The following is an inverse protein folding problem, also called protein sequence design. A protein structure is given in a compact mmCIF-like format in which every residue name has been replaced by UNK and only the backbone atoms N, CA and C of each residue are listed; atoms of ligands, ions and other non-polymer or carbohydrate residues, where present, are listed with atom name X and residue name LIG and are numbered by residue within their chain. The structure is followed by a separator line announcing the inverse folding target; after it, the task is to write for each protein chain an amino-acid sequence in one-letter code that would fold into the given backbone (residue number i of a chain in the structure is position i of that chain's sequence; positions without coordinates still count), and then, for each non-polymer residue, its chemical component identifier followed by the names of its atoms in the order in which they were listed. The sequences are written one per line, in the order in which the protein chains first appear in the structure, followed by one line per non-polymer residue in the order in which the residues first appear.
data_IF_587843625893
#
_entry.id   IF_587843625893
#
_cell.length_a   1.000
_cell.length_b   1.000
_cell.length_c   1.000
_cell.angle_alpha   90.00
_cell.angle_beta   90.00
_cell.angle_gamma   90.00
#
_symmetry.space_group_name_H-M   'P 1'
#
loop_
_entity.id
_entity.type
_entity.pdbx_description
1 polymer ?
#
# COMPACT_ATOMS: atom_id res chain seq x y z
N UNK A 1 10.49 28.90 -15.43
CA UNK A 1 11.22 28.24 -13.86
C UNK A 1 12.41 28.10 -14.33
N UNK A 2 13.19 28.28 -13.47
CA UNK A 2 14.93 28.21 -13.56
C UNK A 2 15.27 27.13 -13.14
N UNK A 3 16.53 26.50 -13.82
CA UNK A 3 17.53 25.41 -13.54
C UNK A 3 18.97 25.64 -13.95
N UNK A 4 19.83 25.77 -13.14
CA UNK A 4 21.38 25.42 -13.64
C UNK A 4 21.55 24.13 -13.92
N UNK A 5 22.59 24.28 -14.85
CA UNK A 5 22.98 22.87 -15.17
C UNK A 5 24.59 22.71 -14.24
N UNK A 6 24.96 21.48 -13.43
CA UNK A 6 25.93 20.92 -12.97
C UNK A 6 26.67 19.59 -13.46
N UNK A 7 28.15 19.98 -13.57
CA UNK A 7 28.97 19.09 -13.65
C UNK A 7 28.81 17.88 -12.80
N UNK A 8 29.18 16.71 -12.92
CA UNK A 8 28.95 15.96 -11.60
C UNK A 8 29.77 14.60 -12.34
N UNK A 9 29.90 13.95 -11.25
CA UNK A 9 30.63 12.40 -11.79
C UNK A 9 29.38 11.26 -10.97
N UNK A 10 29.12 10.47 -11.62
CA UNK A 10 28.15 9.08 -10.91
C UNK A 10 28.86 8.62 -10.12
N UNK A 11 28.84 7.95 -9.18
CA UNK A 11 29.60 7.94 -7.46
C UNK A 11 28.69 6.52 -7.21
N UNK A 12 27.51 6.27 -7.21
CA UNK A 12 27.05 5.09 -7.23
C UNK A 12 25.70 4.82 -7.80
N UNK A 13 25.53 3.24 -8.48
CA UNK A 13 24.34 3.17 -9.10
C UNK A 13 23.59 1.48 -7.84
N UNK A 14 22.40 2.29 -7.82
CA UNK A 14 21.38 0.87 -7.13
C UNK A 14 20.29 0.78 -7.60
N UNK A 15 20.01 -0.12 -7.45
CA UNK A 15 18.47 -0.89 -7.90
C UNK A 15 17.23 -1.71 -6.73
N UNK A 16 16.46 -1.63 -6.65
CA UNK A 16 15.65 -2.47 -5.97
C UNK A 16 14.25 -3.04 -6.82
N UNK A 17 14.06 -4.05 -7.06
CA UNK A 17 13.13 -4.29 -7.03
C UNK A 17 11.82 -5.14 -6.08
N UNK A 18 11.18 -5.37 -6.00
CA UNK A 18 9.85 -5.72 -5.71
C UNK A 18 8.33 -6.92 -5.83
N UNK A 19 8.12 -7.95 -5.41
CA UNK A 19 6.96 -8.40 -5.32
C UNK A 19 5.94 -8.86 -4.50
N UNK A 20 4.89 -8.20 -4.59
CA UNK A 20 3.95 -8.10 -3.77
C UNK A 20 3.14 -9.16 -4.07
N UNK A 21 2.98 -10.35 -3.35
CA UNK A 21 1.97 -11.51 -2.88
C UNK A 21 1.06 -10.99 -2.06
N UNK A 22 -0.24 -11.73 -2.34
CA UNK A 22 -1.25 -11.38 -1.42
C UNK A 22 -1.96 -13.34 -1.93
N UNK A 23 -2.73 -13.22 -0.59
CA UNK A 23 -3.08 -14.66 -0.20
C UNK A 23 -4.90 -14.60 -0.17
N UNK A 24 -5.45 -15.56 -0.82
CA UNK A 24 -6.84 -15.64 -1.02
C UNK A 24 -7.50 -16.23 0.84
N UNK A 25 -8.23 -15.98 1.24
CA UNK A 25 -8.58 -16.68 2.82
C UNK A 25 -10.01 -16.04 3.00
N UNK A 26 -10.87 -17.32 3.21
CA UNK A 26 -12.16 -17.02 3.82
C UNK A 26 -12.46 -16.36 5.28
N UNK A 27 -13.07 -15.59 5.37
CA UNK A 27 -13.42 -15.05 6.76
C UNK A 27 -14.57 -14.71 7.02
N UNK A 28 -14.91 -15.57 8.11
CA UNK A 28 -16.29 -15.12 8.95
C UNK A 28 -16.84 -14.07 8.83
N UNK A 29 -18.25 -13.38 8.57
CA UNK A 29 -18.44 -12.39 8.78
C UNK A 29 -19.24 -12.20 9.86
N UNK A 30 -20.55 -11.47 10.43
CA UNK A 30 -21.44 -11.13 11.10
C UNK A 30 -22.04 -9.78 10.83
N UNK A 31 -22.83 -9.85 10.38
CA UNK A 31 -23.26 -7.86 10.59
C UNK A 31 -24.85 -8.01 10.16
N UNK A 32 -25.51 -6.72 10.73
CA UNK A 32 -26.81 -6.72 10.58
C UNK A 32 -27.02 -6.76 8.98
N UNK A 33 -25.93 -6.52 7.85
CA UNK A 33 -26.34 -6.15 6.89
C UNK A 33 -26.26 -6.91 5.99
N UNK A 34 -26.93 -7.63 4.82
CA UNK A 34 -26.77 -8.13 3.56
C UNK A 34 -25.13 -8.16 2.96
N UNK A 35 -24.46 -8.96 2.57
CA UNK A 35 -23.20 -9.01 1.83
C UNK A 35 -23.35 -8.05 0.71
N UNK A 36 -22.32 -7.12 0.70
CA UNK A 36 -22.11 -6.31 -0.54
C UNK A 36 -22.75 -6.73 -1.65
N UNK A 37 -22.90 -6.14 -2.73
CA UNK A 37 -22.84 -7.02 -4.05
C UNK A 37 -21.65 -6.68 -4.55
N UNK A 38 -21.53 -8.06 -5.36
CA UNK A 38 -20.35 -8.63 -5.83
C UNK A 38 -19.15 -8.95 -5.23
N UNK A 39 -19.13 -9.19 -3.80
CA UNK A 39 -19.09 -10.31 -2.77
C UNK A 39 -18.63 -11.71 -2.82
N UNK A 40 -17.82 -12.31 -3.17
CA UNK A 40 -17.89 -13.79 -3.11
C UNK A 40 -18.09 -14.56 -1.98
N UNK A 41 -19.17 -14.84 -1.41
CA UNK A 41 -19.25 -15.24 -0.20
C UNK A 41 -19.63 -16.88 -0.20
N UNK A 42 -19.77 -17.67 0.23
CA UNK A 42 -20.30 -18.64 1.31
C UNK A 42 -20.98 -19.18 2.33
N UNK A 43 -21.53 -19.89 2.33
CA UNK A 43 -22.96 -20.17 4.01
C UNK A 43 -23.17 -19.10 4.48
N UNK A 44 -23.58 -18.51 3.84
CA UNK A 44 -25.06 -17.13 4.16
C UNK A 44 -26.07 -17.81 4.53
N UNK A 45 -26.01 -17.19 6.20
CA UNK A 45 -27.86 -17.48 6.56
C UNK A 45 -27.91 -16.17 7.32
N UNK A 46 -29.78 -16.49 7.37
CA UNK A 46 -30.35 -15.27 8.26
C UNK A 46 -30.68 -15.99 9.39
N UNK A 47 -30.10 -14.91 10.78
CA UNK A 47 -30.39 -15.54 12.46
C UNK A 47 -30.90 -14.92 12.38
N UNK A 48 -32.32 -15.06 12.90
CA UNK A 48 -32.80 -13.92 13.92
C UNK A 48 -32.49 -14.43 15.11
N UNK A 49 -32.34 -12.97 15.89
CA UNK A 49 -31.75 -12.28 17.28
C UNK A 49 -32.33 -11.74 18.11
N UNK A 50 -33.09 -11.89 19.20
CA UNK A 50 -33.60 -10.86 20.01
C UNK A 50 -32.25 -10.09 20.86
N UNK A 51 -32.18 -8.96 20.99
CA UNK A 51 -31.38 -8.41 21.55
C UNK A 51 -32.57 -6.76 22.31
N UNK A 52 -31.82 -6.49 23.21
CA UNK A 52 -32.62 -5.01 24.00
C UNK A 52 -32.48 -3.97 22.80
N UNK A 53 -33.64 -3.75 22.45
CA UNK A 53 -33.74 -2.43 21.94
C UNK A 53 -33.40 -0.84 22.36
N UNK A 54 -32.13 -0.61 22.53
CA UNK A 54 -31.69 0.30 22.71
C UNK A 54 -32.33 2.25 21.95
N UNK A 55 -32.66 1.82 21.09
CA UNK A 55 -33.25 3.02 20.83
C UNK A 55 -34.64 3.40 21.20
N UNK A 56 -35.36 2.02 21.31
CA UNK A 56 -36.76 2.17 22.11
C UNK A 56 -36.68 2.93 23.39
N UNK A 57 -35.96 2.08 23.86
CA UNK A 57 -35.61 2.63 25.29
C UNK A 57 -34.99 4.06 25.59
N UNK A 58 -34.24 4.67 24.47
CA UNK A 58 -33.80 6.09 24.69
C UNK A 58 -35.01 6.89 24.08
N UNK A 59 -35.96 6.32 23.13
CA UNK A 59 -36.90 7.23 23.20
C UNK A 59 -38.54 7.24 23.97
N UNK A 60 -38.23 6.28 24.78
CA UNK A 60 -39.16 6.34 26.20
C UNK A 60 -38.65 7.05 26.65
N UNK A 61 -37.28 7.28 27.33
CA UNK A 61 -36.97 8.07 27.77
C UNK A 61 -36.91 9.94 27.99
N UNK A 62 -36.75 9.99 26.58
CA UNK A 62 -37.07 11.41 26.14
C UNK A 62 -38.43 11.99 26.21
N UNK A 63 -39.43 10.84 26.14
CA UNK A 63 -40.77 11.22 25.71
C UNK A 63 -41.57 11.66 27.37
N UNK A 64 -40.97 11.46 28.54
CA UNK A 64 -41.06 12.01 29.81
C UNK A 64 -41.44 10.67 30.41
N UNK A 65 -41.79 9.56 30.06
CA UNK A 65 -42.64 8.04 30.38
C UNK A 65 -41.97 7.78 32.13
N UNK A 66 -42.46 8.48 33.03
CA UNK A 66 -41.88 8.01 33.96
C UNK A 66 -42.54 6.35 34.11
N UNK A 67 -41.14 5.58 34.45
CA UNK A 67 -41.27 4.05 33.91
C UNK A 67 -41.85 3.43 35.75
N UNK A 68 -42.42 2.96 36.37
CA UNK A 68 -43.05 2.69 37.53
C UNK A 68 -41.37 1.33 37.63
N UNK A 69 -41.03 1.45 38.72
CA UNK A 69 -39.45 1.02 39.52
C UNK A 69 -39.39 -0.49 39.84
N UNK A 70 -40.93 -1.21 39.41
CA UNK A 70 -40.85 -2.98 39.26
C UNK A 70 -41.17 -3.28 37.76
N UNK A 71 -41.22 -2.83 36.93
CA UNK A 71 -40.92 -4.20 35.77
C UNK A 71 -40.28 -3.35 34.87
N UNK A 72 -38.96 -3.06 34.70
CA UNK A 72 -38.07 -2.98 33.43
C UNK A 72 -38.43 -4.16 32.63
N UNK A 73 -39.62 -3.50 31.82
CA UNK A 73 -39.47 -4.92 30.28
C UNK A 73 -38.46 -4.65 29.55
N UNK A 74 -37.37 -5.38 29.44
CA UNK A 74 -36.45 -5.47 28.30
C UNK A 74 -37.73 -5.64 26.73
N UNK A 75 -37.59 -4.59 26.28
CA UNK A 75 -38.06 -4.58 24.66
C UNK A 75 -37.47 -5.05 23.77
N UNK A 76 -37.70 -6.45 24.27
CA UNK A 76 -36.66 -7.53 22.99
C UNK A 76 -37.22 -7.07 21.71
N UNK A 77 -36.00 -6.21 20.60
CA UNK A 77 -36.56 -6.62 19.36
C UNK A 77 -35.80 -7.70 18.61
N UNK A 78 -36.45 -8.10 17.85
CA UNK A 78 -36.22 -9.15 16.71
C UNK A 78 -35.15 -8.65 15.42
N UNK A 79 -34.24 -8.84 15.55
CA UNK A 79 -32.97 -8.42 14.46
C UNK A 79 -32.92 -9.45 13.54
N UNK A 80 -32.56 -9.44 12.18
CA UNK A 80 -31.60 -10.19 11.52
C UNK A 80 -30.42 -9.79 11.27
N UNK A 81 -29.54 -11.18 11.38
CA UNK A 81 -28.14 -11.22 11.56
C UNK A 81 -27.73 -12.00 10.35
N UNK A 82 -26.94 -11.35 9.21
CA UNK A 82 -26.18 -12.26 8.46
C UNK A 82 -25.01 -12.51 8.70
N UNK A 83 -24.95 -14.07 8.70
CA UNK A 83 -23.52 -14.70 9.19
C UNK A 83 -23.00 -15.00 7.70
N UNK A 84 -21.57 -15.14 7.16
CA UNK A 84 -21.23 -15.95 6.24
C UNK A 84 -19.73 -15.91 6.25
N UNK A 85 -19.22 -16.19 5.15
CA UNK A 85 -17.77 -16.32 5.03
C UNK A 85 -17.75 -15.79 3.06
N UNK A 86 -16.72 -14.38 3.66
CA UNK A 86 -16.56 -13.50 2.76
C UNK A 86 -15.07 -14.24 2.20
N UNK A 87 -14.78 -14.23 0.85
CA UNK A 87 -13.54 -14.32 0.36
C UNK A 87 -12.82 -13.43 0.01
N UNK A 88 -11.70 -12.98 0.71
CA UNK A 88 -10.88 -11.60 0.67
C UNK A 88 -9.48 -11.96 0.24
N UNK A 89 -8.64 -11.05 -0.53
CA UNK A 89 -7.24 -11.17 -0.73
C UNK A 89 -6.74 -10.19 -0.13
N UNK A 90 -5.84 -10.63 0.92
CA UNK A 90 -4.72 -9.90 1.70
C UNK A 90 -3.35 -9.60 1.30
N UNK A 91 -2.55 -8.93 1.43
CA UNK A 91 -1.06 -8.70 1.58
C UNK A 91 -0.80 -9.91 2.13
N UNK A 92 -0.05 -11.01 1.46
CA UNK A 92 0.99 -11.59 2.45
C UNK A 92 2.32 -11.61 2.68
N UNK A 93 3.00 -11.17 1.93
CA UNK A 93 4.41 -11.54 1.83
C UNK A 93 4.69 -10.15 1.02
N UNK A 94 6.21 -9.44 0.92
CA UNK A 94 6.99 -9.06 -0.08
C UNK A 94 8.15 -9.53 -0.27
N UNK A 95 8.60 -9.78 -1.56
CA UNK A 95 9.87 -10.46 -1.90
C UNK A 95 10.67 -9.21 -2.29
N UNK A 96 12.18 -8.96 -2.07
CA UNK A 96 12.73 -7.36 -2.60
C UNK A 96 13.96 -8.47 -3.19
N UNK A 97 14.54 -7.48 -3.89
CA UNK A 97 16.08 -7.71 -4.38
C UNK A 97 16.64 -6.69 -4.60
N UNK A 98 17.88 -6.14 -4.23
CA UNK A 98 18.36 -5.10 -4.40
C UNK A 98 20.09 -5.34 -4.90
N UNK A 99 20.81 -4.24 -5.52
CA UNK A 99 21.61 -4.56 -5.82
C UNK A 99 22.52 -3.41 -6.42
N UNK A 100 23.93 -3.18 -6.32
CA UNK A 100 24.72 -2.31 -6.72
C UNK A 100 24.97 -2.39 -8.18
N UNK A 101 25.14 -1.26 -9.43
CA UNK A 101 25.22 -1.53 -10.76
C UNK A 101 24.68 -2.46 -11.36
N UNK A 102 24.75 -2.12 -12.51
CA UNK A 102 23.87 -2.88 -13.93
C UNK A 102 24.06 -4.08 -13.98
N UNK A 103 24.76 -5.19 -13.57
CA UNK A 103 25.34 -6.59 -13.84
C UNK A 103 23.91 -7.44 -13.45
N UNK A 104 23.68 -7.42 -12.10
CA UNK A 104 22.89 -8.61 -11.59
C UNK A 104 21.67 -8.49 -11.08
N UNK A 105 21.04 -7.48 -11.99
CA UNK A 105 19.70 -6.79 -12.21
C UNK A 105 18.78 -8.27 -12.22
N UNK A 106 18.21 -8.20 -10.94
CA UNK A 106 17.04 -9.95 -11.37
C UNK A 106 15.61 -9.53 -10.21
N UNK A 107 14.45 -10.16 -10.70
CA UNK A 107 13.17 -10.32 -9.91
C UNK A 107 13.49 -11.20 -8.84
N UNK A 108 13.57 -10.87 -7.43
CA UNK A 108 13.52 -11.62 -6.40
C UNK A 108 12.35 -13.37 -6.44
N UNK A 109 13.73 -14.12 -6.07
CA UNK A 109 13.23 -15.55 -6.55
C UNK A 109 11.68 -15.52 -5.40
N UNK A 110 10.64 -16.40 -5.97
CA UNK A 110 9.20 -16.67 -5.09
C UNK A 110 8.98 -17.81 -5.49
N UNK A 111 8.11 -18.44 -4.67
CA UNK A 111 7.56 -19.80 -5.16
C UNK A 111 5.86 -19.09 -4.94
N UNK A 112 4.78 -19.66 -5.66
CA UNK A 112 3.45 -19.14 -5.03
C UNK A 112 2.45 -20.45 -5.17
N UNK A 113 1.83 -20.10 -3.81
CA UNK A 113 1.22 -21.28 -3.51
C UNK A 113 -0.44 -21.18 -4.36
N UNK A 114 -1.24 -22.17 -4.35
CA UNK A 114 -2.44 -22.15 -5.07
C UNK A 114 -3.18 -20.94 -5.11
N UNK A 115 -3.33 -20.66 -3.59
CA UNK A 115 -4.27 -19.69 -2.44
C UNK A 115 -3.49 -18.30 -3.01
N UNK A 116 -2.37 -17.85 -3.63
CA UNK A 116 -1.54 -16.87 -3.71
C UNK A 116 -1.71 -16.12 -5.01
N UNK A 117 -1.63 -14.75 -5.45
CA UNK A 117 -1.35 -14.03 -6.42
C UNK A 117 -0.30 -13.33 -6.43
N UNK A 118 0.30 -12.93 -7.27
CA UNK A 118 1.16 -11.31 -7.59
C UNK A 118 0.16 -10.06 -7.99
N UNK A 119 -0.30 -9.05 -6.78
CA UNK A 119 -1.09 -8.28 -6.85
C UNK A 119 -0.39 -6.71 -7.56
N UNK A 120 1.55 -6.92 -7.26
CA UNK A 120 2.33 -5.31 -7.53
C UNK A 120 3.81 -6.34 -7.78
N UNK A 121 4.13 -5.54 -8.98
CA UNK A 121 5.63 -5.48 -9.06
C UNK A 121 6.08 -4.23 -9.39
N UNK A 122 7.24 -3.59 -8.62
CA UNK A 122 7.77 -2.62 -8.65
C UNK A 122 9.30 -2.64 -8.71
N UNK A 123 9.81 -1.66 -9.46
CA UNK A 123 11.20 -1.65 -9.67
C UNK A 123 11.47 -0.13 -9.60
N UNK A 124 12.81 0.24 -8.69
CA UNK A 124 13.86 1.79 -8.76
C UNK A 124 14.97 1.21 -8.99
N UNK A 125 15.21 2.31 -9.43
CA UNK A 125 17.04 2.69 -9.78
C UNK A 125 17.28 4.10 -9.30
N UNK A 126 18.42 3.87 -8.45
CA UNK A 126 18.89 5.25 -8.42
C UNK A 126 20.23 5.42 -8.54
N UNK A 127 20.58 6.76 -9.12
CA UNK A 127 22.25 7.06 -9.00
C UNK A 127 22.42 7.87 -8.30
N UNK A 128 23.45 8.00 -7.02
CA UNK A 128 24.30 9.17 -6.95
C UNK A 128 25.56 9.54 -7.81
N UNK A 129 25.17 11.13 -7.92
CA UNK A 129 26.04 11.99 -8.36
C UNK A 129 26.62 12.72 -7.72
N UNK A 130 28.24 12.93 -7.16
CA UNK A 130 28.92 13.99 -6.67
C UNK A 130 29.36 15.21 -7.62
N UNK A 131 29.49 16.56 -7.09
CA UNK A 131 30.09 17.44 -7.76
C UNK A 131 30.78 17.54 -8.08
N UNK A 132 32.07 18.09 -9.18
CA UNK A 132 33.51 17.87 -9.60
C UNK A 132 33.69 18.72 -8.69
N UNK A 133 34.70 18.83 -8.02
CA UNK A 133 35.39 20.23 -7.58
C UNK A 133 34.66 20.96 -6.05
N UNK A 134 33.54 20.33 -5.40
CA UNK A 134 32.78 20.65 -4.59
C UNK A 134 33.19 20.04 -3.54
N UNK A 135 32.70 20.57 -2.19
CA UNK A 135 33.06 19.98 -0.37
C UNK A 135 32.06 19.10 -0.19
N UNK A 136 31.98 18.29 -1.13
CA UNK A 136 31.07 17.03 -0.28
C UNK A 136 29.68 16.72 -1.17
N UNK A 137 28.89 18.17 -1.69
CA UNK A 137 27.42 17.68 -2.29
C UNK A 137 27.33 16.45 -3.58
N UNK A 138 26.65 15.83 -2.72
CA UNK A 138 26.19 14.64 -3.62
C UNK A 138 24.64 15.05 -3.86
N UNK A 139 24.51 14.32 -4.99
CA UNK A 139 22.92 14.56 -5.50
C UNK A 139 22.05 12.90 -5.64
N UNK A 140 21.23 12.35 -5.23
CA UNK A 140 20.85 11.07 -5.02
C UNK A 140 19.25 11.16 -5.81
N UNK A 141 19.01 10.80 -7.26
CA UNK A 141 18.00 10.99 -8.19
C UNK A 141 17.16 9.29 -8.50
N UNK A 142 16.07 9.11 -8.63
CA UNK A 142 15.76 7.60 -8.89
C UNK A 142 15.51 8.19 -10.81
N UNK A 143 15.94 7.45 -11.33
CA UNK A 143 16.30 7.44 -12.90
C UNK A 143 15.07 6.24 -13.62
N UNK A 144 14.48 6.45 -14.38
CA UNK A 144 14.48 5.20 -15.67
C UNK A 144 15.19 3.96 -15.94
N UNK A 145 14.50 2.77 -15.87
CA UNK A 145 16.00 1.89 -16.05
C UNK A 145 16.32 2.43 -17.37
N UNK A 146 16.22 2.61 -18.67
CA UNK A 146 17.13 2.39 -19.60
C UNK A 146 18.05 3.50 -19.65
N UNK A 147 17.72 4.99 -18.94
CA UNK A 147 18.42 5.94 -18.45
C UNK A 147 19.72 5.47 -17.61
N UNK A 148 19.37 4.69 -16.42
CA UNK A 148 19.91 4.10 -15.39
C UNK A 148 21.17 3.32 -15.64
N UNK A 149 20.99 2.39 -16.80
CA UNK A 149 21.52 1.19 -17.36
C UNK A 149 22.54 1.94 -18.42
N UNK A 150 22.75 3.28 -18.91
CA UNK A 150 23.91 3.86 -19.78
C UNK A 150 24.80 4.50 -18.77
N UNK A 151 24.33 4.71 -17.27
CA UNK A 151 25.81 4.81 -16.49
C UNK A 151 26.48 4.06 -16.07
N UNK A 152 27.77 4.72 -15.56
CA UNK A 152 28.80 4.05 -15.32
C UNK A 152 29.41 4.55 -14.45
N UNK A 153 29.76 4.24 -13.61
CA UNK A 153 30.82 4.63 -12.05
C UNK A 153 31.33 5.05 -12.69
N UNK A 154 32.27 6.69 -12.32
CA UNK A 154 33.07 7.38 -13.03
C UNK A 154 33.22 8.07 -14.37
N UNK A 155 31.52 8.16 -14.54
CA UNK A 155 31.00 9.03 -15.82
C UNK A 155 30.59 10.15 -15.36
N UNK A 156 31.22 10.78 -16.38
CA UNK A 156 30.39 12.33 -16.29
C UNK A 156 29.46 12.90 -16.87
N UNK A 157 29.01 13.30 -16.18
CA UNK A 157 27.54 13.46 -16.63
C UNK A 157 27.30 15.21 -16.16
N UNK A 158 25.41 15.60 -16.83
CA UNK A 158 25.10 17.20 -16.69
C UNK A 158 23.67 16.68 -16.30
N UNK A 159 23.89 17.41 -14.76
CA UNK A 159 22.14 17.54 -14.32
C UNK A 159 21.72 18.65 -14.55
N UNK A 160 20.40 19.26 -14.72
CA UNK A 160 19.35 20.16 -14.47
C UNK A 160 18.78 19.85 -13.40
N UNK A 161 19.31 20.87 -12.70
CA UNK A 161 18.49 20.95 -11.01
C UNK A 161 17.47 21.93 -10.93
N UNK A 162 15.94 21.54 -10.37
CA UNK A 162 15.64 23.01 -10.10
C UNK A 162 16.04 23.92 -8.95
N UNK A 163 15.19 24.87 -9.02
CA UNK A 163 15.63 26.44 -8.59
C UNK A 163 15.52 26.19 -7.12
N UNK A 164 15.19 25.34 -6.20
CA UNK A 164 15.14 25.41 -5.08
C UNK A 164 16.36 24.20 -4.51
N UNK A 165 17.33 23.38 -5.72
CA UNK A 165 18.20 22.75 -5.50
C UNK A 165 18.37 21.45 -4.82
N UNK A 166 17.42 20.93 -5.20
CA UNK A 166 17.20 19.70 -4.26
C UNK A 166 16.72 18.24 -5.55
N UNK A 167 15.60 19.28 -6.83
CA UNK A 167 15.04 17.90 -7.77
C UNK A 167 16.28 17.73 -9.12
N UNK A 168 16.78 16.88 -9.39
CA UNK A 168 17.48 16.67 -10.15
C UNK A 168 15.94 16.37 -11.69
N UNK A 169 15.73 17.39 -12.36
CA UNK A 169 15.61 17.09 -13.75
C UNK A 169 15.70 16.37 -14.71
N UNK A 170 16.61 16.42 -14.89
CA UNK A 170 17.80 15.76 -16.38
C UNK A 170 19.12 15.08 -16.21
N UNK A 171 19.29 14.18 -16.58
CA UNK A 171 20.69 13.79 -16.71
C UNK A 171 20.99 13.41 -17.70
N UNK A 172 22.03 14.04 -17.94
CA UNK A 172 22.81 14.45 -19.41
C UNK A 172 24.40 13.52 -19.27
N UNK A 173 24.51 12.38 -20.05
CA UNK A 173 25.72 11.79 -20.03
C UNK A 173 26.71 12.67 -20.95
N UNK A 174 27.71 12.91 -20.39
CA UNK A 174 28.86 13.43 -21.41
C UNK A 174 29.74 12.41 -21.79
#
# INVERSE_FOLDING_TARGET
MFSRPVDVVVVALSWRRTVVVEQGRWRSRRTAWKPPHGATVRNLRAVQKLEPDIEIEAGMRRAGASMPASKSHEVLAKHTIFEYEEFEWRKFRTFSAKGDGPADVHWPEHTLEADQRITERRETYHATFAVKGGDGDEYLTELDEATWRRLRIGRRCRLKIGALGDEVKQVTPL
#
